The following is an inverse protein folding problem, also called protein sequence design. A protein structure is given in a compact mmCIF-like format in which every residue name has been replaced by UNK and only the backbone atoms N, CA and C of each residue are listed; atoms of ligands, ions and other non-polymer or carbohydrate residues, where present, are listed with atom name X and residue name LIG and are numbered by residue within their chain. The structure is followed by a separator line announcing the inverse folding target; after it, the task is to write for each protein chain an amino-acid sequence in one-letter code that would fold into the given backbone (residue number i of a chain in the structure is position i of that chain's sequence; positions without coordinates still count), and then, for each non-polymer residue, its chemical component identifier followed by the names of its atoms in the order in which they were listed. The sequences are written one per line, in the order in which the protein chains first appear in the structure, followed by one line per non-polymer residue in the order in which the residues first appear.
data_IF_471340234531
#
_entry.id   IF_471340234531
#
_cell.length_a   1.000
_cell.length_b   1.000
_cell.length_c   1.000
_cell.angle_alpha   90.00
_cell.angle_beta   90.00
_cell.angle_gamma   90.00
#
_symmetry.space_group_name_H-M   'P 1'
#
loop_
_entity.id
_entity.type
_entity.pdbx_description
1 polymer ?
#
# COMPACT_ATOMS: atom_id res chain seq x y z
N UNK A 1 2.90 7.37 -7.53
CA UNK A 1 2.22 6.69 -6.28
C UNK A 1 0.92 6.23 -6.71
N UNK A 2 0.47 5.22 -6.40
CA UNK A 2 -0.63 4.39 -7.14
C UNK A 2 -1.63 4.38 -6.09
N UNK A 3 -1.99 4.37 -4.83
CA UNK A 3 -2.93 4.70 -3.98
C UNK A 3 -2.16 5.08 -2.67
N UNK A 4 -2.49 6.00 -2.18
CA UNK A 4 -2.36 6.37 -0.79
C UNK A 4 -3.76 6.24 0.32
N UNK A 5 -3.47 6.05 1.84
CA UNK A 5 -4.55 5.87 2.81
C UNK A 5 -3.96 6.52 3.78
N UNK A 6 -4.56 6.94 4.98
CA UNK A 6 -4.27 7.36 6.43
C UNK A 6 -5.16 6.01 7.00
N UNK A 7 -6.05 5.71 6.81
CA UNK A 7 -6.47 4.18 7.20
C UNK A 7 -6.20 3.24 6.88
N UNK A 8 -6.07 2.48 7.97
CA UNK A 8 -5.79 1.25 7.94
C UNK A 8 -6.14 -0.28 7.63
N UNK A 9 -7.61 0.37 7.19
CA UNK A 9 -8.87 -1.01 6.72
C UNK A 9 -9.00 -0.32 5.23
N UNK A 10 -8.38 0.60 4.87
CA UNK A 10 -8.57 0.88 3.60
C UNK A 10 -7.20 0.48 2.73
N UNK A 11 -7.72 -0.74 1.68
CA UNK A 11 -6.48 -1.24 1.40
C UNK A 11 -6.41 -0.89 -0.79
N UNK A 12 -5.40 -0.91 -1.36
CA UNK A 12 -5.69 -0.91 -2.87
C UNK A 12 -6.32 -1.44 -3.31
N UNK A 13 -7.73 -1.18 -4.03
CA UNK A 13 -8.38 -2.22 -4.98
C UNK A 13 -7.59 -2.72 -6.38
N UNK A 14 -6.55 -2.41 -6.45
CA UNK A 14 -6.10 -3.71 -7.71
C UNK A 14 -5.81 -2.30 -9.35
N UNK A 15 -6.60 -0.94 -9.33
CA UNK A 15 -6.98 -0.13 -9.91
C UNK A 15 -6.33 1.20 -9.78
N UNK A 16 -5.71 1.59 -11.34
CA UNK A 16 -5.10 3.08 -10.88
C UNK A 16 -6.23 3.81 -12.10
N UNK A 17 -6.83 5.23 -11.87
CA UNK A 17 -6.93 5.65 -12.59
C UNK A 17 -8.38 5.01 -13.66
N UNK A 18 -8.94 4.34 -12.70
CA UNK A 18 -10.12 3.57 -13.36
C UNK A 18 -9.64 2.23 -14.48
N UNK A 19 -8.51 2.22 -14.70
CA UNK A 19 -7.99 0.93 -15.43
C UNK A 19 -7.40 0.32 -14.49
N UNK A 20 -7.85 -1.29 -14.74
CA UNK A 20 -7.08 -2.70 -13.88
C UNK A 20 -5.65 -2.54 -13.99
N UNK A 21 -4.65 -2.57 -13.03
CA UNK A 21 -3.50 -2.97 -13.02
C UNK A 21 -2.97 -3.94 -13.63
N UNK A 22 -1.80 -3.95 -14.20
CA UNK A 22 -1.44 -5.03 -15.10
C UNK A 22 -0.77 -6.41 -13.77
N UNK A 23 -0.56 -7.66 -13.72
CA UNK A 23 0.49 -7.99 -13.10
C UNK A 23 1.53 -7.77 -13.18
N UNK A 24 2.38 -8.09 -12.03
CA UNK A 24 3.71 -7.16 -11.89
C UNK A 24 4.00 -7.62 -10.13
N UNK A 25 4.89 -6.95 -9.59
CA UNK A 25 5.01 -5.82 -7.93
C UNK A 25 4.97 -4.91 -8.01
N UNK A 26 4.68 -4.48 -7.00
CA UNK A 26 4.30 -2.94 -6.89
C UNK A 26 4.91 -2.78 -5.32
N UNK A 27 5.76 -1.12 -5.15
CA UNK A 27 6.49 -1.12 -3.90
C UNK A 27 5.27 -1.05 -3.21
N UNK A 28 5.48 -1.18 -1.72
CA UNK A 28 4.30 -0.25 -0.92
C UNK A 28 5.34 0.05 -0.13
N UNK A 29 5.22 1.29 0.80
CA UNK A 29 5.51 2.08 1.89
C UNK A 29 4.72 2.49 3.00
N UNK A 30 4.63 1.77 4.57
CA UNK A 30 4.05 2.56 5.43
C UNK A 30 4.76 3.34 6.51
N UNK A 31 4.48 3.92 6.86
CA UNK A 31 4.54 5.06 7.68
C UNK A 31 3.38 5.13 8.95
N UNK A 32 4.00 4.48 10.19
CA UNK A 32 2.81 4.24 11.24
C UNK A 32 3.69 4.60 12.52
N UNK A 33 2.87 5.20 13.62
CA UNK A 33 3.16 6.07 14.62
C UNK A 33 2.51 4.54 15.94
N UNK A 34 3.55 4.33 16.61
CA UNK A 34 2.67 3.32 17.52
C UNK A 34 2.41 3.54 18.72
N UNK A 35 1.80 3.28 19.67
CA UNK A 35 0.53 3.68 20.65
C UNK A 35 1.83 4.20 21.25
N UNK A 36 2.95 3.96 21.71
CA UNK A 36 4.29 4.66 22.54
C UNK A 36 4.73 5.88 21.54
N UNK A 37 4.38 6.26 20.84
CA UNK A 37 5.19 7.34 19.77
C UNK A 37 6.23 7.19 18.91
N UNK A 38 6.19 5.48 19.23
CA UNK A 38 7.83 4.83 18.31
C UNK A 38 7.50 4.79 16.56
N UNK A 39 8.35 5.62 15.91
CA UNK A 39 8.26 5.61 14.70
C UNK A 39 8.71 4.18 14.20
N UNK A 40 7.71 3.61 13.15
CA UNK A 40 7.40 1.87 12.80
C UNK A 40 7.50 2.39 10.95
N UNK A 41 8.33 2.06 10.11
CA UNK A 41 8.02 1.87 9.10
C UNK A 41 8.36 0.78 8.60
N UNK A 42 7.43 0.33 7.36
CA UNK A 42 7.38 -1.08 6.73
C UNK A 42 7.43 -0.96 5.29
N UNK A 43 8.17 -1.75 4.20
CA UNK A 43 8.14 -1.53 2.94
C UNK A 43 8.62 -3.00 2.52
N UNK A 44 8.06 -3.16 1.30
CA UNK A 44 7.83 -4.51 0.76
C UNK A 44 7.41 -4.12 -0.82
N UNK A 45 7.20 -5.62 -1.27
CA UNK A 45 6.69 -5.92 -2.47
C UNK A 45 5.67 -6.58 -2.26
N UNK A 46 4.67 -6.07 -2.58
CA UNK A 46 3.30 -6.90 -3.03
C UNK A 46 3.31 -7.39 -4.75
N UNK A 47 3.11 -8.76 -4.76
CA UNK A 47 2.90 -9.07 -6.27
C UNK A 47 1.46 -9.05 -6.75
N UNK A 48 1.03 -8.45 -7.77
CA UNK A 48 -0.22 -8.75 -8.09
C UNK A 48 -0.67 -9.79 -9.04
N UNK A 49 -1.44 -11.05 -8.24
CA UNK A 49 -1.86 -12.34 -8.93
C UNK A 49 -3.51 -11.73 -9.31
N UNK A 50 -3.36 -12.50 -10.36
CA UNK A 50 -5.17 -12.74 -10.65
C UNK A 50 -5.71 -14.14 -10.48
#
# INVERSE_FOLDING_TARGET
MVFETKDIAEGWDRTFKGAPQPFGVYIYDVEAVTITGVLFKEHGNVTLLR
#
